data_IF_316342705323
#
_entry.id   IF_316342705323
#
_cell.length_a   1.000
_cell.length_b   1.000
_cell.length_c   1.000
_cell.angle_alpha   90.00
_cell.angle_beta   90.00
_cell.angle_gamma   90.00
#
_symmetry.space_group_name_H-M   'P 1'
#
loop_
_entity.id
_entity.type
_entity.pdbx_description
1 polymer ?
#
# COMPACT_ATOMS: atom_id res chain seq x y z
N UNK A 1 -24.35 -12.77 5.58
CA UNK A 1 -23.61 -11.79 5.03
C UNK A 1 -22.75 -11.59 4.28
N UNK A 2 -22.92 -11.32 2.89
CA UNK A 2 -22.06 -11.85 1.69
C UNK A 2 -21.39 -10.22 1.72
N UNK A 3 -19.85 -10.38 2.45
CA UNK A 3 -18.64 -9.85 2.57
C UNK A 3 -18.55 -9.33 1.05
N UNK A 4 -18.73 -7.69 0.77
CA UNK A 4 -18.16 -7.24 -0.26
C UNK A 4 -16.48 -6.92 -0.42
N UNK A 5 -16.41 -7.89 -1.47
CA UNK A 5 -15.01 -8.30 -1.50
C UNK A 5 -14.79 -6.65 -2.16
N UNK A 6 -14.09 -6.07 -1.21
CA UNK A 6 -13.16 -4.89 -1.38
C UNK A 6 -11.91 -4.87 -2.57
N UNK A 7 -12.11 -3.90 -3.51
CA UNK A 7 -10.83 -4.03 -4.41
C UNK A 7 -9.84 -3.51 -3.80
N UNK A 8 -8.98 -3.76 -2.90
CA UNK A 8 -7.86 -3.47 -2.33
C UNK A 8 -6.89 -2.92 -3.01
N UNK A 9 -7.47 -1.60 -4.02
CA UNK A 9 -5.75 -1.73 -5.40
C UNK A 9 -5.50 -0.41 -4.76
N UNK A 10 -4.43 -0.07 -4.20
CA UNK A 10 -3.32 1.04 -3.95
C UNK A 10 -2.68 1.94 -5.03
N UNK A 11 -3.07 2.77 -5.39
CA UNK A 11 -2.22 3.63 -6.36
C UNK A 11 -2.32 5.16 -5.88
N UNK A 12 -1.19 6.01 -6.48
CA UNK A 12 -1.01 7.17 -6.73
C UNK A 12 -2.36 8.02 -6.98
N UNK A 13 -2.60 8.91 -6.22
CA UNK A 13 -3.21 10.04 -6.65
C UNK A 13 -2.45 10.89 -7.55
N UNK A 14 -3.18 11.28 -8.74
CA UNK A 14 -2.76 12.36 -9.62
C UNK A 14 -2.50 14.07 -9.51
N UNK A 15 -2.33 14.39 -10.34
CA UNK A 15 -1.81 15.76 -9.84
C UNK A 15 -3.21 16.50 -9.25
N UNK A 16 -3.11 17.26 -8.52
CA UNK A 16 -4.59 17.95 -7.87
C UNK A 16 -5.51 16.92 -7.60
N UNK A 17 -5.40 15.84 -7.53
CA UNK A 17 -6.22 14.72 -6.77
C UNK A 17 -6.13 14.59 -5.40
N UNK A 18 -6.98 14.01 -4.38
CA UNK A 18 -6.63 13.68 -3.14
C UNK A 18 -7.48 12.19 -2.46
N UNK A 19 -6.99 11.62 -2.03
CA UNK A 19 -8.07 11.11 -1.37
C UNK A 19 -9.04 10.90 -1.15
N UNK A 20 -9.88 9.69 -2.07
CA UNK A 20 -11.07 10.00 -1.43
C UNK A 20 -11.91 9.03 -0.53
N UNK A 21 -13.33 8.87 0.31
CA UNK A 21 -13.63 7.81 0.92
C UNK A 21 -15.15 8.22 1.15
N UNK A 22 -16.08 7.38 0.13
CA UNK A 22 -17.45 7.56 0.05
C UNK A 22 -18.41 6.57 1.16
N UNK A 23 -18.42 6.54 1.66
CA UNK A 23 -19.86 5.08 2.31
C UNK A 23 -21.34 5.75 2.71
N UNK A 24 -21.81 4.63 1.82
CA UNK A 24 -23.75 4.84 2.33
C UNK A 24 -23.83 3.25 2.51
N UNK A 25 -25.16 2.79 2.55
CA UNK A 25 -25.71 1.44 2.85
C UNK A 25 -25.59 0.81 1.77
N UNK A 26 -25.48 1.15 0.79
CA UNK A 26 -25.80 0.69 -0.74
C UNK A 26 -24.25 0.67 -1.66
N UNK A 27 -23.18 1.00 -0.69
CA UNK A 27 -22.21 1.59 -1.60
C UNK A 27 -21.13 2.15 -0.68
N UNK A 28 -20.00 1.66 -1.27
CA UNK A 28 -18.53 2.06 -0.77
C UNK A 28 -17.98 2.33 -2.21
N UNK A 29 -17.18 3.53 -2.09
CA UNK A 29 -16.28 3.98 -2.85
C UNK A 29 -14.33 4.61 -2.21
N UNK A 30 -13.72 3.76 -2.52
CA UNK A 30 -12.57 4.47 -2.38
C UNK A 30 -11.52 4.84 -3.50
N UNK A 31 -10.58 5.50 -3.22
CA UNK A 31 -10.04 5.88 -4.84
C UNK A 31 -8.92 7.54 -4.49
N UNK A 32 -9.07 8.25 -5.76
CA UNK A 32 -8.61 9.58 -5.74
C UNK A 32 -9.78 10.00 -6.68
N UNK A 33 -10.13 11.25 -6.23
CA UNK A 33 -10.60 12.35 -6.73
C UNK A 33 -9.96 13.69 -7.30
N UNK A 34 -10.05 14.68 -7.94
CA UNK A 34 -9.89 16.31 -7.93
C UNK A 34 -10.21 16.90 -7.24
N UNK A 35 -9.67 17.29 -6.04
CA UNK A 35 -10.09 18.33 -5.03
C UNK A 35 -11.03 19.42 -5.27
N UNK A 36 -11.24 19.45 -6.24
CA UNK A 36 -12.26 20.32 -6.46
C UNK A 36 -13.80 19.90 -6.21
N UNK A 37 -14.01 19.29 -6.88
CA UNK A 37 -15.14 17.97 -6.68
C UNK A 37 -15.54 17.38 -5.21
N UNK A 38 -14.16 17.42 -4.49
CA UNK A 38 -14.65 16.81 -2.81
C UNK A 38 -15.66 17.99 -2.31
N UNK A 39 -16.35 16.69 -1.63
CA UNK A 39 -17.15 17.36 -0.55
C UNK A 39 -17.55 16.57 0.55
N UNK A 40 -16.91 16.85 1.80
CA UNK A 40 -16.71 16.75 3.14
C UNK A 40 -18.16 16.64 3.69
N UNK A 41 -19.20 15.30 3.97
CA UNK A 41 -20.36 15.37 4.54
C UNK A 41 -19.73 13.84 5.70
N UNK A 42 -20.35 14.13 6.99
CA UNK A 42 -20.04 12.93 8.43
C UNK A 42 -21.31 12.92 8.81
N UNK A 43 -21.92 12.07 7.95
CA UNK A 43 -23.51 11.15 9.54
C UNK A 43 -23.35 10.09 9.38
N UNK A 44 -23.34 9.75 10.65
CA UNK A 44 -23.72 8.30 11.08
C UNK A 44 -24.03 6.99 9.63
N UNK A 45 -24.87 7.24 8.57
CA UNK A 45 -25.61 6.43 8.20
C UNK A 45 -24.92 6.56 6.46
N UNK A 46 -24.02 7.91 6.09
CA UNK A 46 -23.55 8.61 5.07
C UNK A 46 -22.24 8.91 5.38
N UNK A 47 -21.01 8.85 5.05
CA UNK A 47 -19.97 9.65 5.10
C UNK A 47 -19.49 9.56 3.93
N UNK A 48 -18.78 10.78 3.71
CA UNK A 48 -17.69 11.40 2.45
C UNK A 48 -16.51 11.90 2.92
N UNK A 49 -15.49 11.77 2.70
CA UNK A 49 -14.35 12.18 2.87
C UNK A 49 -13.30 12.41 2.06
N UNK A 50 -12.57 13.76 1.99
CA UNK A 50 -11.45 13.77 1.69
C UNK A 50 -10.69 13.90 2.29
N UNK A 51 -8.82 13.46 1.81
CA UNK A 51 -7.39 13.47 2.98
C UNK A 51 -6.73 13.62 2.32
N UNK A 52 -5.55 14.36 2.62
CA UNK A 52 -4.09 14.22 1.59
C UNK A 52 -3.26 13.46 2.22
N UNK A 53 -3.43 12.52 3.24
CA UNK A 53 -2.08 12.06 3.87
C UNK A 53 -2.42 10.56 3.00
N UNK A 54 -1.02 9.53 2.94
CA UNK A 54 -0.97 8.26 2.44
C UNK A 54 -2.16 7.60 3.17
N UNK A 55 -2.90 6.86 1.93
CA UNK A 55 -3.53 5.90 2.64
C UNK A 55 -4.52 6.12 3.72
N UNK A 56 -5.17 7.30 3.53
CA UNK A 56 -6.14 7.87 4.52
C UNK A 56 -7.56 7.67 4.35
N UNK A 57 -7.73 7.03 3.52
CA UNK A 57 -8.68 6.15 3.07
C UNK A 57 -8.88 4.98 3.18
N UNK A 58 -7.98 4.22 3.59
CA UNK A 58 -7.82 2.68 3.56
C UNK A 58 -8.68 1.99 4.45
N UNK A 59 -9.38 2.42 5.53
CA UNK A 59 -10.13 2.27 6.56
C UNK A 59 -11.90 2.94 6.58
N UNK A 60 -11.97 3.71 5.86
CA UNK A 60 -13.30 4.87 5.53
C UNK A 60 -13.13 5.97 5.98
N UNK A 61 -14.07 6.43 6.61
CA UNK A 61 -14.06 8.22 6.97
C UNK A 61 -13.43 8.18 8.60
N UNK A 62 -12.33 9.28 8.61
CA UNK A 62 -11.71 9.44 10.06
C UNK A 62 -11.01 8.73 9.79
N UNK A 63 -9.82 7.84 8.65
CA UNK A 63 -8.86 7.56 8.83
C UNK A 63 -7.52 8.41 8.69
N UNK A 64 -7.02 8.51 9.77
CA UNK A 64 -5.77 9.24 9.73
C UNK A 64 -4.46 9.02 8.55
N UNK A 65 -4.35 7.91 8.08
CA UNK A 65 -3.57 7.38 7.32
C UNK A 65 -2.29 7.17 7.42
N UNK A 66 -1.39 7.41 6.97
CA UNK A 66 -0.51 6.08 7.28
C UNK A 66 0.80 7.53 7.95
N UNK A 67 1.31 7.33 8.95
CA UNK A 67 2.69 8.21 9.20
C UNK A 67 2.94 9.13 7.97
N UNK A 68 3.71 10.24 7.94
CA UNK A 68 4.05 11.35 7.11
C UNK A 68 5.29 10.68 6.86
N UNK A 69 5.66 11.20 5.20
CA UNK A 69 6.01 10.42 4.18
C UNK A 69 7.75 10.77 4.81
N UNK A 70 8.28 11.77 5.30
CA UNK A 70 9.44 12.35 6.38
C UNK A 70 9.91 11.49 7.79
N UNK A 71 8.72 10.24 8.08
CA UNK A 71 8.49 10.17 9.27
C UNK A 71 8.80 8.52 9.00
N UNK A 72 8.78 7.74 7.76
CA UNK A 72 9.18 6.84 7.05
C UNK A 72 9.21 6.22 6.25
N UNK A 73 9.70 4.98 5.78
CA UNK A 73 10.54 4.15 4.19
C UNK A 73 9.21 4.67 3.37
N UNK A 74 9.41 3.68 2.35
CA UNK A 74 8.51 3.24 0.99
C UNK A 74 7.49 2.60 1.88
N UNK A 75 6.21 2.72 0.98
CA UNK A 75 5.28 1.51 0.81
C UNK A 75 5.85 0.54 0.35
N UNK A 76 5.74 -0.49 0.78
CA UNK A 76 5.75 -2.23 0.01
C UNK A 76 5.01 -2.99 0.34
N UNK A 77 4.97 -4.52 -0.69
CA UNK A 77 4.29 -5.05 -0.37
C UNK A 77 4.78 -6.03 0.23
N UNK A 78 4.09 -6.72 1.41
CA UNK A 78 4.45 -7.28 2.38
C UNK A 78 3.76 -8.79 2.36
N UNK A 79 4.86 -9.92 1.61
CA UNK A 79 3.87 -11.51 1.70
C UNK A 79 5.17 -12.02 1.91
N UNK A 80 4.83 -13.32 2.38
CA UNK A 80 5.79 -14.56 2.34
C UNK A 80 5.15 -15.77 1.47
N UNK A 81 5.94 -16.07 0.79
CA UNK A 81 5.77 -18.00 0.44
C UNK A 81 4.76 -17.31 -0.97
N UNK A 82 4.42 -16.27 -1.66
CA UNK A 82 4.15 -16.55 -2.38
C UNK A 82 4.51 -17.08 -4.17
N UNK A 83 3.68 -18.25 -5.02
CA UNK A 83 4.64 -18.45 -6.28
C UNK A 83 4.90 -17.36 -7.53
N UNK A 84 4.16 -16.22 -7.23
CA UNK A 84 3.78 -15.39 -8.44
C UNK A 84 4.05 -13.67 -7.85
N UNK A 85 4.43 -12.80 -8.04
CA UNK A 85 4.55 -11.55 -7.61
C UNK A 85 3.11 -10.90 -7.76
N UNK A 86 2.59 -11.09 -8.48
CA UNK A 86 1.11 -10.77 -8.83
C UNK A 86 0.31 -11.19 -7.55
N UNK A 87 0.48 -11.95 -7.05
CA UNK A 87 -0.20 -12.76 -5.73
C UNK A 87 -0.12 -11.71 -4.60
N UNK A 88 0.74 -10.98 -4.54
CA UNK A 88 0.85 -10.15 -3.22
C UNK A 88 -0.24 -8.83 -3.22
N UNK A 89 -1.00 -8.74 -2.24
CA UNK A 89 -1.73 -8.02 -2.48
C UNK A 89 -1.88 -6.91 -0.59
N UNK A 90 -0.81 -7.67 0.18
CA UNK A 90 -0.79 -6.79 1.45
C UNK A 90 0.43 -6.06 1.22
N UNK A 91 0.21 -4.68 1.95
CA UNK A 91 1.08 -3.88 1.78
C UNK A 91 1.64 -3.11 3.03
N UNK A 92 2.76 -2.59 3.07
CA UNK A 92 2.99 -1.78 4.62
C UNK A 92 3.92 -0.72 4.65
N UNK A 93 3.99 0.41 5.58
CA UNK A 93 5.39 1.21 5.54
C UNK A 93 6.65 0.65 5.87
N UNK A 94 7.17 0.76 5.54
CA UNK A 94 8.98 0.83 6.13
C UNK A 94 9.37 1.66 7.02
N UNK A 95 10.47 1.51 7.59
CA UNK A 95 10.90 2.42 8.56
C UNK A 95 11.57 3.39 7.71
N UNK A 96 12.56 4.54 7.90
CA UNK A 96 13.43 5.39 7.23
C UNK A 96 14.47 4.92 6.69
N UNK A 97 15.11 3.74 7.27
CA UNK A 97 16.10 3.12 6.79
C UNK A 97 16.19 1.56 6.19
N UNK A 98 14.76 1.43 5.87
CA UNK A 98 14.62 0.10 5.06
C UNK A 98 14.08 0.72 3.48
N UNK A 99 13.77 -0.32 2.46
CA UNK A 99 13.69 -0.46 1.37
C UNK A 99 12.86 -2.15 0.71
N UNK A 100 12.04 -1.69 -0.22
CA UNK A 100 11.41 -2.82 -0.97
C UNK A 100 12.48 -3.60 -1.77
N UNK A 101 12.62 -5.12 -1.45
CA UNK A 101 12.72 -6.00 -1.96
C UNK A 101 12.35 -7.36 -1.92
N UNK A 102 12.65 -7.63 -2.85
CA UNK A 102 12.13 -9.45 -3.62
C UNK A 102 13.25 -10.53 -3.39
N UNK A 103 12.64 -11.53 -2.43
CA UNK A 103 13.54 -12.56 -2.42
C UNK A 103 12.67 -13.49 -3.01
N UNK A 104 13.92 -13.85 -3.85
CA UNK A 104 13.58 -15.39 -4.37
C UNK A 104 14.34 -16.83 -3.61
N UNK A 105 12.92 -17.43 -3.70
CA UNK A 105 13.87 -18.66 -2.92
C UNK A 105 13.23 -19.98 -3.13
N UNK A 106 13.91 -20.88 -2.92
CA UNK A 106 13.09 -22.22 -3.35
C UNK A 106 12.54 -23.00 -2.41
N UNK A 107 11.58 -23.60 -2.03
CA UNK A 107 10.43 -24.40 -1.10
C UNK A 107 9.96 -25.27 -1.59
N UNK A 108 9.86 -26.35 -1.27
CA UNK A 108 9.44 -27.79 -1.66
C UNK A 108 9.66 -27.83 -3.32
N UNK A 109 10.97 -28.08 -3.96
CA UNK A 109 10.94 -27.97 -5.62
C UNK A 109 10.57 -26.83 -6.41
N UNK A 110 9.65 -25.85 -5.58
CA UNK A 110 9.25 -24.65 -6.19
C UNK A 110 10.19 -23.40 -6.17
N UNK A 111 10.00 -22.42 -7.26
CA UNK A 111 10.01 -21.04 -6.56
C UNK A 111 8.92 -20.27 -5.83
N UNK A 112 9.66 -19.79 -4.94
CA UNK A 112 8.63 -18.81 -4.25
C UNK A 112 9.28 -17.59 -3.92
N UNK A 113 8.30 -16.34 -3.66
CA UNK A 113 8.92 -15.18 -3.28
C UNK A 113 9.00 -14.41 -1.95
N UNK A 114 9.94 -13.72 -1.54
CA UNK A 114 9.04 -12.62 -0.33
C UNK A 114 9.75 -11.38 -0.71
N UNK A 115 8.44 -10.82 -0.50
CA UNK A 115 8.54 -9.03 -0.86
C UNK A 115 8.17 -8.73 0.70
N UNK A 116 8.74 -7.56 0.99
CA UNK A 116 8.75 -6.75 2.22
C UNK A 116 10.00 -5.60 2.39
N UNK A 117 10.03 -5.30 3.21
CA UNK A 117 10.87 -4.29 3.77
C UNK A 117 11.96 -5.17 3.94
N UNK A 118 13.49 -4.26 3.29
CA UNK A 118 14.88 -4.88 3.98
C UNK A 118 15.80 -3.88 4.54
N UNK A 119 16.82 -3.59 5.67
CA UNK A 119 17.21 -2.33 5.79
C UNK A 119 18.28 -2.84 4.53
N UNK A 120 17.93 -0.77 4.01
CA UNK A 120 18.96 -0.67 2.95
C UNK A 120 20.64 -1.38 3.45
N UNK A 121 21.03 -2.03 2.51
CA UNK A 121 22.68 -2.82 2.82
C UNK A 121 23.03 -1.54 2.99
N UNK A 122 23.89 -0.93 4.48
CA UNK A 122 25.40 -0.35 3.90
C UNK A 122 26.36 -0.78 2.94
N UNK A 123 26.74 -0.56 2.01
CA UNK A 123 27.43 -0.79 0.59
C UNK A 123 28.46 -2.29 1.13
N UNK A 124 27.75 -3.33 1.33
CA UNK A 124 28.59 -4.42 1.93
C UNK A 124 28.98 -5.02 0.55
N UNK A 125 29.94 -5.30 -0.43
CA UNK A 125 30.48 -6.27 -0.98
C UNK A 125 30.18 -7.83 -0.52
N UNK A 126 29.66 -8.30 -0.45
CA UNK A 126 29.99 -9.55 0.12
C UNK A 126 28.55 -10.51 -0.56
N UNK A 127 29.49 -11.67 -1.02
CA UNK A 127 28.56 -12.82 -1.58
C UNK A 127 27.60 -13.34 -1.29
N UNK A 128 26.52 -13.93 -2.07
CA UNK A 128 26.41 -15.22 -1.99
C UNK A 128 24.87 -15.66 -1.67
N UNK A 129 23.20 -14.26 -2.13
CA UNK A 129 22.18 -15.01 -2.30
C UNK A 129 22.15 -13.76 -3.57
N UNK A 130 21.64 -14.41 -4.67
CA UNK A 130 21.12 -13.46 -6.00
C UNK A 130 19.62 -13.14 -5.19
N UNK A 131 19.35 -11.61 -3.93
CA UNK A 131 18.36 -11.14 -4.31
C UNK A 131 18.81 -9.93 -5.40
N UNK A 132 17.08 -10.24 -6.11
CA UNK A 132 16.85 -9.48 -7.44
C UNK A 132 16.71 -8.24 -6.73
N UNK A 133 17.55 -7.29 -6.83
CA UNK A 133 16.88 -5.56 -6.07
C UNK A 133 16.34 -5.44 -6.83
N UNK A 134 14.88 -5.96 -7.33
CA UNK A 134 14.04 -5.23 -7.95
C UNK A 134 13.41 -4.64 -7.02
N UNK A 135 13.52 -2.78 -7.08
CA UNK A 135 12.34 -2.03 -6.66
C UNK A 135 10.95 -2.11 -6.89
N UNK A 136 9.82 -2.76 -6.35
CA UNK A 136 8.98 -2.62 -6.35
C UNK A 136 8.13 -1.88 -5.26
N UNK A 137 8.84 -0.46 -5.57
CA UNK A 137 8.08 0.19 -4.65
C UNK A 137 6.57 1.14 -4.98
N UNK A 138 5.68 0.92 -4.47
CA UNK A 138 4.55 1.64 -4.34
C UNK A 138 4.85 3.03 -4.71
N UNK A 139 5.19 3.63 -5.93
CA UNK A 139 5.55 4.82 -6.32
C UNK A 139 4.26 6.03 -5.84
N UNK A 140 4.14 6.60 -4.82
CA UNK A 140 3.24 7.28 -3.95
C UNK A 140 4.28 8.64 -3.99
#
# INVERSE_FOLDING_TARGET
>A
MSDLALCDTVRRCGVGEVCVVERTYAKYRSGCANSSICTTYPSSRHCAECCNNDYCNGRGCGDEGLVARNERGPLCYDCNHVRTIQQCTSIRPCNQHETCSIEEFEWLNLTHFKIGCVDTPCSAIGNGSSAIFATLQIVL
#
